data_IF_916021610311
#
_entry.id   IF_916021610311
#
_cell.length_a   1.000
_cell.length_b   1.000
_cell.length_c   1.000
_cell.angle_alpha   90.00
_cell.angle_beta   90.00
_cell.angle_gamma   90.00
#
_symmetry.space_group_name_H-M   'P 1'
#
loop_
_entity.id
_entity.type
_entity.pdbx_description
1 polymer ?
#
# COMPACT_ATOMS: atom_id res chain seq x y z
N UNK A 1 -14.29 26.19 -11.57
CA UNK A 1 -12.68 25.70 -10.85
C UNK A 1 -13.23 25.15 -9.05
N UNK A 2 -13.50 23.61 -9.52
CA UNK A 2 -13.55 23.63 -7.94
C UNK A 2 -12.37 23.03 -6.81
N UNK A 3 -12.77 23.81 -5.90
CA UNK A 3 -11.69 24.47 -4.43
C UNK A 3 -10.85 22.70 -4.18
N UNK A 4 -11.77 21.60 -4.42
CA UNK A 4 -11.21 20.51 -3.91
C UNK A 4 -10.20 19.65 -4.21
N UNK A 5 -10.63 20.21 -6.11
CA UNK A 5 -9.68 19.30 -7.04
C UNK A 5 -7.70 20.56 -6.86
N UNK A 6 -8.24 21.47 -6.63
CA UNK A 6 -6.75 22.06 -6.34
C UNK A 6 -6.05 22.14 -5.40
N UNK A 7 -6.49 21.50 -4.40
CA UNK A 7 -6.12 21.04 -3.22
C UNK A 7 -5.47 19.28 -3.27
N UNK A 8 -6.18 18.79 -4.05
CA UNK A 8 -5.92 16.89 -4.25
C UNK A 8 -4.54 16.93 -5.00
N UNK A 9 -4.55 18.44 -6.26
CA UNK A 9 -3.27 18.54 -6.87
C UNK A 9 -2.08 18.71 -5.88
N UNK A 10 -2.66 19.57 -5.23
CA UNK A 10 -1.23 20.60 -4.57
C UNK A 10 -0.62 19.53 -3.51
N UNK A 11 -1.61 18.57 -3.01
CA UNK A 11 -1.23 17.52 -1.98
C UNK A 11 0.08 16.30 -3.04
N UNK A 12 -0.95 15.57 -4.25
CA UNK A 12 -0.04 14.72 -5.18
C UNK A 12 1.13 15.24 -4.88
N UNK A 13 1.49 16.79 -5.69
CA UNK A 13 2.97 17.62 -6.08
C UNK A 13 3.97 17.29 -4.57
N UNK A 14 2.89 17.55 -4.01
CA UNK A 14 4.27 17.75 -2.62
C UNK A 14 4.42 16.33 -2.09
N UNK A 15 4.08 14.95 -1.87
CA UNK A 15 4.24 13.49 -2.11
C UNK A 15 5.32 13.74 -3.16
N UNK A 16 5.03 14.14 -4.68
CA UNK A 16 6.41 13.47 -5.72
C UNK A 16 7.42 14.35 -5.72
N UNK A 17 7.36 15.37 -4.54
CA UNK A 17 8.89 15.95 -4.47
C UNK A 17 9.56 15.45 -3.59
N UNK A 18 9.26 14.72 -2.71
CA UNK A 18 9.60 13.80 -1.45
C UNK A 18 10.54 12.43 -2.25
N UNK A 19 10.09 12.16 -3.23
CA UNK A 19 10.50 10.82 -4.08
C UNK A 19 11.88 11.13 -4.51
N UNK A 20 12.92 12.26 -4.64
CA UNK A 20 13.76 12.30 -5.30
C UNK A 20 15.27 11.75 -4.83
N UNK A 21 14.81 12.22 -3.28
CA UNK A 21 16.12 12.23 -2.07
C UNK A 21 16.76 10.73 -1.73
N UNK A 22 16.33 9.64 -2.79
CA UNK A 22 16.75 8.39 -2.23
C UNK A 22 17.88 7.49 -2.94
N UNK A 23 18.26 8.30 -4.25
CA UNK A 23 19.34 7.63 -4.71
C UNK A 23 20.84 8.31 -4.07
N UNK A 24 21.86 7.92 -3.13
CA UNK A 24 22.63 7.47 -3.32
C UNK A 24 23.04 6.72 -1.68
N UNK A 25 23.28 5.28 -1.51
CA UNK A 25 24.58 4.85 -0.52
C UNK A 25 25.43 4.08 -0.48
N UNK A 26 26.90 5.05 -0.45
CA UNK A 26 28.29 4.34 -0.50
C UNK A 26 28.17 2.97 0.19
N UNK A 27 28.34 1.90 -0.57
CA UNK A 27 28.99 0.47 0.05
C UNK A 27 30.25 0.61 0.11
N UNK A 28 30.95 0.17 1.34
CA UNK A 28 32.17 -0.20 1.50
C UNK A 28 32.22 -0.89 3.04
N UNK A 29 32.44 -2.20 2.59
CA UNK A 29 33.42 -3.41 3.83
C UNK A 29 32.78 -3.08 5.53
N UNK A 30 32.91 -4.13 5.52
CA UNK A 30 33.33 -5.22 6.63
C UNK A 30 32.73 -6.38 7.31
N UNK A 31 34.04 -7.62 6.53
CA UNK A 31 34.05 -8.61 7.03
C UNK A 31 33.84 -9.79 8.31
N UNK A 32 34.01 -9.06 9.30
CA UNK A 32 34.13 -9.57 10.74
C UNK A 32 32.78 -9.25 11.58
N UNK A 33 32.20 -8.35 10.78
CA UNK A 33 30.84 -7.98 11.31
C UNK A 33 29.60 -9.32 10.59
N UNK A 34 30.17 -9.60 9.21
CA UNK A 34 29.39 -10.85 8.61
C UNK A 34 28.40 -11.85 9.34
N UNK A 35 29.08 -12.35 10.54
CA UNK A 35 28.66 -13.60 10.72
C UNK A 35 27.66 -13.49 11.57
N UNK A 36 27.94 -12.02 12.55
CA UNK A 36 26.36 -11.36 13.50
C UNK A 36 25.78 -10.75 12.91
N UNK A 37 25.80 -10.18 11.74
CA UNK A 37 25.45 -9.53 10.93
C UNK A 37 24.43 -10.61 10.36
N UNK A 38 24.94 -11.47 10.22
CA UNK A 38 23.89 -12.96 9.09
C UNK A 38 23.41 -13.52 10.06
N UNK A 39 23.42 -13.22 11.38
CA UNK A 39 22.61 -14.40 12.54
C UNK A 39 21.32 -13.42 13.17
N UNK A 40 22.04 -11.87 13.12
CA UNK A 40 20.99 -11.02 12.99
C UNK A 40 20.45 -10.40 11.69
N UNK A 41 20.82 -10.87 10.77
CA UNK A 41 19.98 -10.52 9.60
C UNK A 41 19.23 -12.09 9.26
N UNK A 42 19.33 -13.33 9.76
CA UNK A 42 18.37 -14.08 9.78
C UNK A 42 17.18 -13.97 10.74
N UNK A 43 17.57 -13.64 12.31
CA UNK A 43 16.39 -12.73 12.90
C UNK A 43 15.49 -11.78 12.20
N UNK A 44 16.18 -10.67 11.53
CA UNK A 44 15.30 -9.95 10.83
C UNK A 44 15.01 -10.55 9.45
N UNK A 45 15.17 -10.84 9.26
CA UNK A 45 14.35 -11.82 8.02
C UNK A 45 12.99 -12.39 8.56
N UNK A 46 13.19 -13.42 9.46
CA UNK A 46 12.13 -14.06 9.65
C UNK A 46 11.05 -13.26 10.65
N UNK A 47 11.16 -11.87 11.35
CA UNK A 47 10.37 -10.56 11.37
C UNK A 47 10.08 -10.35 10.35
N UNK A 48 10.56 -10.10 9.59
CA UNK A 48 9.68 -9.60 8.25
C UNK A 48 8.65 -10.41 7.39
N UNK A 49 9.60 -11.96 7.76
CA UNK A 49 8.13 -12.90 7.39
C UNK A 49 6.97 -12.45 7.66
N UNK A 50 7.49 -12.82 9.42
CA UNK A 50 5.85 -12.32 10.03
C UNK A 50 5.30 -11.32 9.97
N UNK A 51 5.71 -10.44 9.89
CA UNK A 51 4.82 -9.26 9.59
C UNK A 51 4.48 -8.96 8.10
N UNK A 52 5.16 -10.16 7.40
CA UNK A 52 3.88 -9.98 6.25
C UNK A 52 3.18 -10.67 5.72
N UNK A 53 3.59 -12.22 6.72
CA UNK A 53 2.52 -13.62 6.80
C UNK A 53 1.43 -12.60 7.36
N UNK A 54 1.53 -12.00 8.40
CA UNK A 54 0.26 -11.28 9.54
C UNK A 54 -0.61 -10.20 8.75
N UNK A 55 0.02 -9.52 7.85
CA UNK A 55 -0.17 -8.33 7.11
C UNK A 55 -1.51 -9.16 6.20
N UNK A 56 -0.99 -10.16 5.22
CA UNK A 56 -1.18 -10.73 4.33
C UNK A 56 -2.81 -11.41 5.08
N UNK A 57 -2.87 -11.92 6.18
CA UNK A 57 -3.94 -12.94 6.37
C UNK A 57 -4.81 -11.10 6.92
N UNK A 58 -4.59 -10.40 7.56
CA UNK A 58 -5.47 -9.28 7.74
C UNK A 58 -5.99 -8.52 6.58
N UNK A 59 -5.09 -8.36 5.55
CA UNK A 59 -5.59 -7.81 4.72
C UNK A 59 -6.87 -8.57 3.38
N UNK A 60 -6.54 -9.76 3.66
CA UNK A 60 -7.37 -11.09 2.74
C UNK A 60 -8.36 -10.52 3.52
N UNK A 61 -8.53 -11.27 4.86
CA UNK A 61 -9.96 -10.92 5.62
C UNK A 61 -10.75 -10.17 5.77
N UNK A 62 -9.61 -8.57 5.61
CA UNK A 62 -10.40 -7.26 5.80
C UNK A 62 -11.38 -6.92 4.47
N UNK A 63 -10.43 -7.50 3.43
CA UNK A 63 -10.54 -7.03 1.79
C UNK A 63 -11.73 -8.16 1.10
N UNK A 64 -12.10 -8.95 2.07
CA UNK A 64 -12.78 -9.84 1.41
C UNK A 64 -14.47 -9.66 1.30
N UNK A 65 -14.94 -8.96 2.33
CA UNK A 65 -16.57 -8.74 2.61
C UNK A 65 -16.60 -7.43 1.06
N UNK A 66 -15.82 -7.00 1.07
CA UNK A 66 -15.70 -5.79 0.20
C UNK A 66 -15.70 -6.07 -1.06
N UNK A 67 -14.54 -7.53 -1.65
CA UNK A 67 -14.74 -7.56 -2.88
C UNK A 67 -15.31 -8.47 -3.77
N UNK A 68 -16.22 -9.00 -2.66
CA UNK A 68 -17.82 -9.60 -3.03
C UNK A 68 -18.62 -8.97 -3.48
N UNK A 69 -19.08 -7.90 -2.39
CA UNK A 69 -20.04 -7.00 -3.03
C UNK A 69 -20.06 -5.77 -4.56
N UNK A 70 -18.63 -5.85 -4.17
CA UNK A 70 -18.16 -5.25 -5.58
C UNK A 70 -18.43 -5.99 -6.81
N UNK A 71 -18.18 -7.13 -6.61
CA UNK A 71 -17.83 -8.43 -7.77
C UNK A 71 -20.08 -8.43 -8.11
N UNK A 72 -20.84 -8.26 -7.01
CA UNK A 72 -21.63 -8.17 -7.15
C UNK A 72 -22.83 -7.05 -7.62
N UNK A 73 -22.39 -6.49 -7.51
CA UNK A 73 -22.66 -5.34 -8.12
C UNK A 73 -22.45 -4.32 -9.59
N UNK A 74 -20.96 -5.55 -10.23
CA UNK A 74 -20.24 -5.04 -11.83
C UNK A 74 -20.78 -6.04 -12.16
N UNK A 75 -21.60 -7.19 -12.06
CA UNK A 75 -22.29 -8.23 -13.11
C UNK A 75 -21.28 -8.78 -13.60
N UNK A 76 -20.35 -9.16 -12.88
CA UNK A 76 -19.33 -9.80 -14.26
C UNK A 76 -19.77 -11.43 -14.75
N UNK A 77 -19.43 -11.89 -15.51
CA UNK A 77 -19.46 -13.28 -15.88
C UNK A 77 -19.07 -14.24 -15.37
N UNK A 78 -18.06 -13.95 -14.35
CA UNK A 78 -16.97 -15.05 -13.53
C UNK A 78 -17.43 -14.61 -12.17
N UNK A 79 -18.70 -13.65 -11.62
CA UNK A 79 -18.65 -13.17 -10.08
C UNK A 79 -17.21 -14.20 -9.09
N UNK A 80 -17.73 -15.33 -8.91
CA UNK A 80 -16.77 -16.15 -8.25
C UNK A 80 -15.56 -16.06 -8.03
N UNK A 81 -15.07 -16.21 -9.53
CA UNK A 81 -13.53 -16.60 -9.94
C UNK A 81 -12.77 -15.37 -9.79
N UNK A 82 -13.65 -14.34 -9.85
CA UNK A 82 -12.85 -12.41 -9.79
C UNK A 82 -12.70 -12.18 -8.43
N UNK A 83 -13.81 -12.61 -7.39
CA UNK A 83 -13.74 -12.20 -6.11
C UNK A 83 -12.65 -12.81 -5.58
N UNK A 84 -12.55 -14.61 -5.79
CA UNK A 84 -11.07 -14.94 -5.33
C UNK A 84 -9.82 -14.21 -5.79
N UNK A 85 -10.05 -14.18 -7.13
CA UNK A 85 -8.53 -13.62 -7.74
C UNK A 85 -8.55 -12.16 -6.87
N UNK A 86 -9.30 -11.51 -6.65
CA UNK A 86 -9.25 -9.69 -6.04
C UNK A 86 -8.85 -10.24 -4.95
N UNK A 87 -9.20 -11.51 -4.13
CA UNK A 87 -8.78 -11.48 -2.81
C UNK A 87 -7.34 -12.01 -2.66
N UNK A 88 -6.91 -12.84 -3.13
CA UNK A 88 -5.45 -13.13 -3.35
C UNK A 88 -4.60 -12.17 -3.62
N UNK A 89 -4.95 -11.32 -4.02
CA UNK A 89 -4.06 -10.10 -4.79
C UNK A 89 -4.13 -8.97 -3.28
N UNK A 90 -4.61 -9.10 -3.26
CA UNK A 90 -5.25 -7.92 -1.79
C UNK A 90 -4.49 -8.74 -0.75
N UNK A 91 -4.52 -10.15 -0.69
CA UNK A 91 -3.35 -10.81 0.70
C UNK A 91 -2.24 -10.29 0.38
N UNK A 92 -1.64 -10.76 -0.84
CA UNK A 92 -0.34 -10.59 -1.17
C UNK A 92 0.11 -8.88 -1.25
N UNK A 93 -0.79 -7.96 -1.75
CA UNK A 93 -0.60 -6.38 -1.68
C UNK A 93 -0.20 -6.24 -0.10
N UNK A 94 -0.97 -6.65 0.55
CA UNK A 94 -0.48 -6.43 2.18
C UNK A 94 0.13 -7.18 2.79
N UNK A 95 0.43 -8.32 2.44
CA UNK A 95 2.04 -8.73 2.65
C UNK A 95 2.95 -7.81 2.41
N UNK A 96 3.39 -7.60 1.26
CA UNK A 96 3.99 -6.71 0.51
C UNK A 96 4.33 -5.53 1.32
N UNK A 97 3.03 -4.68 1.97
CA UNK A 97 2.54 -3.44 2.72
C UNK A 97 3.68 -3.55 3.76
N UNK A 98 3.17 -4.69 4.94
CA UNK A 98 3.69 -5.29 6.17
C UNK A 98 5.33 -4.93 5.97
N UNK A 99 5.45 -5.44 4.81
CA UNK A 99 7.47 -6.04 4.84
C UNK A 99 7.63 -4.45 5.00
N UNK A 100 7.30 -3.25 3.91
CA UNK A 100 7.64 -2.05 3.69
C UNK A 100 7.29 -1.58 4.96
N UNK A 101 6.22 -1.27 5.57
CA UNK A 101 5.96 -0.46 7.02
C UNK A 101 7.41 -0.64 8.18
N UNK A 102 7.35 -1.95 8.26
CA UNK A 102 8.74 -2.55 9.14
C UNK A 102 10.00 -2.15 8.64
N UNK A 103 10.11 -2.06 7.60
CA UNK A 103 11.85 -1.13 6.90
C UNK A 103 11.40 0.48 7.04
N UNK A 104 10.63 0.90 6.70
CA UNK A 104 10.51 2.02 6.32
C UNK A 104 9.94 2.65 8.13
N UNK A 105 8.85 2.20 9.10
CA UNK A 105 9.21 2.63 10.34
C UNK A 105 9.74 2.22 11.33
N UNK A 106 10.90 3.01 11.33
CA UNK A 106 12.06 2.28 12.32
C UNK A 106 11.62 2.88 13.62
N UNK A 107 12.10 2.25 14.29
CA UNK A 107 12.15 2.53 15.78
C UNK A 107 12.44 4.15 16.69
N UNK A 108 13.33 4.53 16.28
CA UNK A 108 13.93 5.66 15.99
C UNK A 108 12.98 6.75 15.56
N UNK A 109 11.97 6.50 14.50
CA UNK A 109 11.55 7.36 13.64
C UNK A 109 9.74 7.19 14.20
N UNK A 110 9.42 6.19 15.36
CA UNK A 110 8.15 5.99 15.55
C UNK A 110 7.58 7.18 16.33
N UNK A 111 7.65 8.55 16.99
CA UNK A 111 7.12 9.34 16.95
C UNK A 111 7.00 10.25 15.91
N UNK A 112 7.21 10.00 14.47
CA UNK A 112 6.69 11.01 13.64
C UNK A 112 5.72 10.07 12.79
N UNK A 113 4.53 10.97 13.21
CA UNK A 113 3.02 10.48 12.85
C UNK A 113 2.99 10.76 11.35
N UNK A 114 3.55 11.60 10.36
CA UNK A 114 3.85 11.79 9.22
C UNK A 114 4.17 10.64 7.91
N UNK A 115 5.29 9.94 8.56
CA UNK A 115 5.97 9.33 8.00
C UNK A 115 4.97 7.70 7.72
N UNK A 116 4.21 7.53 8.98
CA UNK A 116 3.39 6.60 8.77
C UNK A 116 1.83 6.62 8.17
N UNK A 117 1.72 7.57 8.42
CA UNK A 117 0.11 8.21 7.43
C UNK A 117 0.93 7.83 5.81
N UNK A 118 2.00 8.60 5.49
CA UNK A 118 2.76 8.89 4.15
C UNK A 118 2.67 7.31 3.72
N UNK A 119 3.25 6.62 4.11
CA UNK A 119 3.54 4.72 3.58
C UNK A 119 2.22 4.50 3.20
N UNK A 120 1.24 4.55 4.26
CA UNK A 120 -0.32 4.46 4.45
C UNK A 120 -0.68 5.01 2.90
N UNK A 121 -0.98 5.92 2.66
CA UNK A 121 -1.34 6.85 2.02
C UNK A 121 -0.73 6.29 0.64
N UNK A 122 0.01 6.03 0.51
CA UNK A 122 1.23 5.79 -0.92
C UNK A 122 0.94 4.76 -1.44
N UNK A 123 0.50 3.24 -0.46
CA UNK A 123 0.03 2.04 -0.88
C UNK A 123 -1.50 2.16 -1.68
N UNK A 124 -2.08 2.72 -1.10
CA UNK A 124 -3.63 3.32 -1.11
C UNK A 124 -3.64 3.91 -2.55
N UNK A 125 -3.11 4.84 -2.36
CA UNK A 125 -2.85 5.31 -4.31
C UNK A 125 -2.77 4.39 -5.03
N UNK A 126 -1.33 3.92 -4.72
CA UNK A 126 -0.57 2.83 -5.90
C UNK A 126 -1.68 2.19 -6.14
N UNK A 127 -2.52 1.54 -5.00
CA UNK A 127 -3.81 0.19 -5.30
C UNK A 127 -5.52 0.85 -6.33
N UNK A 128 -5.00 2.16 -5.88
CA UNK A 128 -6.23 2.71 -6.55
C UNK A 128 -6.52 3.13 -8.06
N UNK A 129 -5.32 3.58 -8.17
CA UNK A 129 -4.77 4.09 -9.63
C UNK A 129 -4.96 2.72 -10.86
N UNK A 130 -4.35 1.61 -10.83
CA UNK A 130 -4.93 1.06 -11.76
C UNK A 130 -6.28 0.25 -11.48
N UNK A 131 -7.01 0.70 -10.60
CA UNK A 131 -8.38 0.12 -10.91
C UNK A 131 -9.37 1.46 -11.90
N UNK A 132 -8.88 2.18 -11.76
CA UNK A 132 -9.61 3.42 -12.85
C UNK A 132 -9.99 2.22 -14.09
N UNK A 133 -11.30 2.39 -14.35
CA UNK A 133 -11.37 0.98 -15.47
C UNK A 133 -11.76 2.91 -17.30
N UNK A 134 -11.14 2.95 -17.77
CA UNK A 134 -11.22 3.68 -19.06
C UNK A 134 -12.64 3.09 -19.48
N UNK A 135 -13.60 4.58 -20.06
CA UNK A 135 -14.95 4.17 -20.56
C UNK A 135 -14.33 3.57 -21.58
N UNK A 136 -15.49 2.60 -22.48
CA UNK A 136 -15.84 2.59 -23.86
C UNK A 136 -15.87 3.41 -24.89
N UNK A 137 -15.94 5.06 -24.67
CA UNK A 137 -15.70 5.93 -25.85
C UNK A 137 -14.69 6.71 -25.93
N UNK A 138 -13.53 5.71 -25.10
CA UNK A 138 -11.80 6.25 -25.41
C UNK A 138 -11.19 5.21 -26.26
N UNK A 139 -10.52 5.68 -26.87
CA UNK A 139 -9.65 5.18 -28.04
C UNK A 139 -8.09 5.19 -27.02
N UNK A 140 -7.79 4.01 -27.53
CA UNK A 140 -5.92 3.54 -26.93
C UNK A 140 -4.91 3.74 -27.75
N UNK A 141 -5.12 4.54 -28.60
CA UNK A 141 -3.87 4.99 -29.44
C UNK A 141 -3.61 7.20 -29.24
N UNK A 142 -3.12 7.42 -28.91
CA UNK A 142 -3.22 8.22 -28.12
C UNK A 142 -4.70 8.52 -27.51
N UNK A 143 -4.82 8.05 -25.68
CA UNK A 143 -6.00 8.35 -25.15
C UNK A 143 -7.20 10.02 -25.63
N UNK A 144 -7.90 9.36 -26.41
CA UNK A 144 -8.06 10.43 -27.44
C UNK A 144 -9.95 9.97 -26.96
N UNK A 145 -10.04 10.94 -25.68
CA UNK A 145 -12.05 11.15 -25.53
C UNK A 145 -12.45 12.12 -26.05
N UNK A 146 -13.34 12.08 -26.58
CA UNK A 146 -14.05 13.04 -27.51
C UNK A 146 -14.50 13.82 -26.05
N UNK A 147 -14.81 13.84 -25.44
CA UNK A 147 -15.05 14.65 -24.19
C UNK A 147 -13.80 14.66 -23.52
N UNK A 148 -12.98 15.67 -22.59
CA UNK A 148 -12.26 15.84 -21.59
C UNK A 148 -12.92 16.24 -20.28
N UNK A 149 -14.02 15.20 -20.02
CA UNK A 149 -14.79 14.97 -18.21
C UNK A 149 -13.29 14.74 -18.05
N UNK A 150 -12.63 14.55 -17.59
CA UNK A 150 -11.62 13.81 -16.37
C UNK A 150 -11.91 13.02 -15.80
N UNK A 151 -13.56 12.94 -15.52
CA UNK A 151 -14.04 12.47 -14.54
C UNK A 151 -15.62 11.93 -14.73
N UNK A 152 -15.97 10.96 -15.76
CA UNK A 152 -17.38 10.85 -16.00
C UNK A 152 -17.82 10.49 -14.38
N UNK A 153 -19.38 10.61 -14.56
CA UNK A 153 -20.32 9.86 -13.01
C UNK A 153 -19.76 8.67 -12.91
N UNK A 154 -19.72 7.53 -14.29
CA UNK A 154 -19.40 6.01 -13.90
C UNK A 154 -18.16 5.99 -13.27
N UNK A 155 -17.28 6.51 -13.77
CA UNK A 155 -15.78 6.39 -13.60
C UNK A 155 -15.46 7.00 -12.36
N UNK A 156 -16.14 7.76 -11.87
CA UNK A 156 -16.24 8.51 -10.21
C UNK A 156 -16.50 7.64 -9.29
N UNK A 157 -17.63 6.67 -9.62
CA UNK A 157 -18.08 5.63 -8.49
C UNK A 157 -17.02 4.39 -8.63
N UNK A 158 -16.30 4.29 -9.42
CA UNK A 158 -15.42 3.04 -9.58
C UNK A 158 -14.28 3.35 -8.74
N UNK A 159 -13.74 4.70 -9.20
CA UNK A 159 -12.91 4.78 -8.36
C UNK A 159 -12.86 5.02 -7.09
N UNK A 160 -14.31 5.82 -6.42
CA UNK A 160 -14.55 5.98 -5.28
C UNK A 160 -14.87 4.23 -4.63
N UNK A 161 -15.46 3.03 -5.33
CA UNK A 161 -15.08 2.28 -4.77
C UNK A 161 -13.93 1.51 -4.60
N UNK A 162 -13.20 1.47 -5.61
CA UNK A 162 -11.14 1.44 -5.54
C UNK A 162 -10.42 1.82 -4.46
N UNK A 163 -11.10 3.17 -4.07
CA UNK A 163 -10.69 3.87 -3.07
C UNK A 163 -10.86 3.70 -1.55
N UNK A 164 -12.25 3.05 -0.98
CA UNK A 164 -12.87 2.02 -0.47
C UNK A 164 -12.24 1.12 0.27
N UNK A 165 -11.93 0.28 -0.90
CA UNK A 165 -12.03 -1.09 -0.89
C UNK A 165 -10.39 -1.12 -0.64
N UNK A 166 -9.19 -0.09 -1.15
CA UNK A 166 -8.12 0.08 -0.83
C UNK A 166 -7.94 0.38 0.53
N UNK A 167 -8.40 1.63 1.57
CA UNK A 167 -8.72 1.71 2.57
C UNK A 167 -8.76 0.62 3.56
N UNK A 168 -9.90 0.05 3.32
CA UNK A 168 -10.70 -1.31 3.88
C UNK A 168 -9.33 -2.19 4.24
N UNK A 169 -8.50 -2.18 2.87
CA UNK A 169 -7.59 -3.12 2.97
C UNK A 169 -6.35 -2.86 3.75
N UNK A 170 -5.89 -1.83 3.93
CA UNK A 170 -4.85 -1.35 4.43
C UNK A 170 -4.63 -0.22 5.83
N UNK A 171 -5.72 0.03 6.34
CA UNK A 171 -6.04 0.66 7.37
C UNK A 171 -6.20 -0.58 8.73
N UNK A 172 -7.06 -1.49 8.69
CA UNK A 172 -7.10 -2.68 9.55
C UNK A 172 -5.06 -3.33 9.77
N UNK A 173 -4.86 -3.61 8.43
CA UNK A 173 -3.10 -4.07 8.91
C UNK A 173 -2.16 -3.07 8.94
N UNK A 174 -2.35 -1.62 9.16
CA UNK A 174 -1.31 -0.71 9.89
C UNK A 174 -1.72 -0.73 11.56
N UNK A 175 -3.39 -1.08 11.71
CA UNK A 175 -3.59 -0.89 13.07
C UNK A 175 -3.13 -1.95 13.88
N UNK A 176 -3.15 -3.29 13.05
CA UNK A 176 -2.96 -4.30 13.39
C UNK A 176 -1.18 -4.62 13.71
N UNK A 177 -0.46 -3.61 12.84
CA UNK A 177 0.77 -3.92 12.60
C UNK A 177 1.49 -2.89 14.02
N UNK A 178 0.82 -2.01 13.78
CA UNK A 178 0.81 -1.20 15.28
C UNK A 178 0.60 -1.52 16.95
N UNK A 179 -0.83 -2.18 16.67
CA UNK A 179 -0.90 -3.15 17.88
C UNK A 179 0.08 -3.98 18.17
N UNK A 180 1.13 -4.78 17.18
CA UNK A 180 1.08 -6.40 17.61
C UNK A 180 2.72 -5.58 17.64
N UNK A 181 3.69 -4.33 17.27
CA UNK A 181 5.00 -3.98 17.58
C UNK A 181 5.22 -3.21 18.51
N UNK A 182 4.20 -2.08 19.28
CA UNK A 182 4.14 -2.00 20.13
C UNK A 182 3.48 -2.07 21.70
N UNK A 183 2.53 -2.66 21.92
CA UNK A 183 2.02 -3.13 22.66
C UNK A 183 2.25 -4.76 23.16
N UNK A 184 2.36 -5.80 22.26
CA UNK A 184 2.58 -6.82 22.55
C UNK A 184 4.07 -7.33 22.12
N UNK A 185 5.34 -6.38 21.13
CA UNK A 185 6.52 -6.36 21.15
C UNK A 185 6.74 -8.12 20.32
N UNK A 186 5.46 -8.28 19.61
CA UNK A 186 5.93 -10.11 18.95
C UNK A 186 6.54 -10.29 17.80
N UNK A 187 6.52 -8.75 17.03
CA UNK A 187 7.63 -7.93 15.71
C UNK A 187 8.25 -7.14 16.19
N UNK A 188 9.54 -7.63 16.30
CA UNK A 188 10.26 -5.97 16.69
C UNK A 188 10.59 -4.86 14.95
N UNK A 189 10.66 -3.92 15.50
CA UNK A 189 11.30 -3.10 14.63
C UNK A 189 12.48 -2.70 14.59
N UNK A 190 12.76 -2.32 13.34
CA UNK A 190 14.61 -2.33 12.41
C UNK A 190 15.09 -1.00 13.66
N UNK A 191 15.89 -1.65 14.60
CA UNK A 191 16.98 -0.61 15.15
C UNK A 191 17.77 0.37 14.24
N UNK A 192 17.63 1.31 14.50
CA UNK A 192 18.77 1.93 14.05
C UNK A 192 20.16 1.61 13.82
N UNK A 193 21.05 2.28 13.41
CA UNK A 193 22.58 2.01 13.08
C UNK A 193 22.92 2.73 14.03
N UNK A 194 22.91 2.94 15.32
CA UNK A 194 23.74 4.02 15.83
C UNK A 194 25.19 3.76 15.18
N UNK A 195 25.66 4.47 13.98
CA UNK A 195 26.75 4.48 13.13
C UNK A 195 27.69 6.15 13.91
#
# INVERSE_FOLDING_TARGET
MNTTLLKFFAILATIFSQAQSFTTFPVRRQLSTLNLQLKASSSDRLESIKAGALSALIGGVSATPLNYASSLLTHSPNTLGQWEFDTDMSSVEAALFGIVYRYVVRETDKSNSMLQQGVLGAFIIVRTLPQIKVPSYCDSIPLQCKYFYVLDPDTSIALVAAGVTSVATFVPVWLVLEYVMNEKGWIKRFDSFNV
#
